data_IF_777753754947
#
_entry.id   IF_777753754947
#
_cell.length_a   1.000
_cell.length_b   1.000
_cell.length_c   1.000
_cell.angle_alpha   90.00
_cell.angle_beta   90.00
_cell.angle_gamma   90.00
#
_symmetry.space_group_name_H-M   'P 1'
#
loop_
_entity.id
_entity.type
_entity.pdbx_description
1 polymer ?
#
# COMPACT_ATOMS: atom_id res chain seq x y z
N UNK A 1 20.15 8.43 28.70
CA UNK A 1 19.40 9.05 28.40
C UNK A 1 18.00 8.38 27.57
N UNK A 2 17.89 7.15 26.64
CA UNK A 2 17.14 7.13 26.09
C UNK A 2 16.18 6.19 27.01
N UNK A 3 17.05 5.47 27.98
CA UNK A 3 15.91 5.11 28.90
C UNK A 3 15.42 5.86 29.84
N UNK A 4 15.99 6.83 30.47
CA UNK A 4 15.70 7.50 31.14
C UNK A 4 14.81 8.24 30.80
N UNK A 5 14.50 9.06 29.49
CA UNK A 5 12.92 9.38 28.73
C UNK A 5 11.73 8.89 28.59
N UNK A 6 11.77 7.83 28.46
CA UNK A 6 10.89 6.35 28.02
C UNK A 6 10.78 5.78 29.36
N UNK A 7 10.74 5.93 30.64
CA UNK A 7 10.82 5.85 31.91
C UNK A 7 10.13 6.85 33.12
N UNK A 8 11.14 7.93 32.72
CA UNK A 8 10.56 9.47 33.22
C UNK A 8 9.80 10.28 33.05
N UNK A 9 9.58 10.61 31.16
CA UNK A 9 8.73 11.43 30.84
C UNK A 9 8.10 10.48 29.98
N UNK A 10 8.01 9.54 29.09
CA UNK A 10 7.13 9.22 28.16
C UNK A 10 6.55 8.44 29.21
N UNK A 11 6.70 7.05 30.10
CA UNK A 11 5.62 6.43 30.80
C UNK A 11 4.71 6.87 31.71
N UNK A 12 4.58 7.79 32.33
CA UNK A 12 3.83 8.42 33.34
C UNK A 12 2.60 8.88 31.91
N UNK A 13 3.09 9.92 31.25
CA UNK A 13 2.24 10.28 30.16
C UNK A 13 1.00 9.33 29.79
N UNK A 14 1.62 8.39 29.37
CA UNK A 14 0.73 6.85 28.96
C UNK A 14 0.02 5.93 29.60
N UNK A 15 0.22 6.42 31.29
CA UNK A 15 0.18 5.23 32.25
C UNK A 15 -1.64 5.45 32.86
N UNK A 16 -2.26 6.32 32.28
CA UNK A 16 -3.27 6.72 33.28
C UNK A 16 -4.39 5.84 32.18
N UNK A 17 -4.32 5.78 31.06
CA UNK A 17 -5.02 4.78 30.31
C UNK A 17 -4.15 3.55 29.53
N UNK A 18 -4.04 2.77 30.13
CA UNK A 18 -3.09 1.67 29.96
C UNK A 18 -4.03 1.14 28.71
N UNK A 19 -3.18 0.79 27.62
CA UNK A 19 -4.21 -0.05 26.32
C UNK A 19 -4.29 -1.93 26.86
N UNK A 20 -5.72 -1.92 26.25
CA UNK A 20 -6.39 -3.12 27.28
C UNK A 20 -6.18 -4.13 26.79
N UNK A 21 -5.58 -4.53 25.47
CA UNK A 21 -5.09 -5.11 24.59
C UNK A 21 -3.52 -5.90 24.75
N UNK A 22 -2.85 -4.79 25.87
CA UNK A 22 -1.20 -5.02 26.69
C UNK A 22 -0.82 -5.25 28.03
N UNK A 23 0.15 -5.97 28.25
CA UNK A 23 -0.01 -6.24 29.39
C UNK A 23 1.68 -5.20 30.07
N UNK A 24 0.77 -4.32 30.65
CA UNK A 24 1.57 -2.92 30.99
C UNK A 24 3.02 -3.28 31.30
N UNK A 25 3.70 -4.29 32.08
CA UNK A 25 4.79 -3.99 32.17
C UNK A 25 6.04 -5.09 31.68
N UNK A 26 5.29 -6.03 30.63
CA UNK A 26 6.39 -6.96 29.56
C UNK A 26 5.91 -6.72 28.05
N UNK A 27 4.97 -5.14 27.70
CA UNK A 27 4.68 -4.88 26.44
C UNK A 27 4.26 -6.36 25.41
N UNK A 28 3.86 -7.46 26.19
CA UNK A 28 3.57 -8.82 25.07
C UNK A 28 1.43 -8.11 25.11
N UNK A 29 1.31 -9.27 23.83
CA UNK A 29 -0.55 -9.07 23.96
C UNK A 29 -1.10 -9.90 24.87
N UNK A 30 -2.14 -9.51 24.64
CA UNK A 30 -2.74 -10.32 26.05
C UNK A 30 -3.97 -10.92 24.91
N UNK A 31 -4.31 -12.36 25.46
CA UNK A 31 -5.19 -13.01 24.92
C UNK A 31 -6.73 -12.42 25.55
N UNK A 32 -7.17 -11.48 26.34
CA UNK A 32 -7.85 -11.08 26.73
C UNK A 32 -7.92 -9.64 26.79
N UNK A 33 -9.23 -8.13 26.48
CA UNK A 33 -8.51 -7.18 27.02
C UNK A 33 -8.46 -7.03 28.68
N UNK A 34 -7.72 -6.24 29.10
CA UNK A 34 -7.44 -6.07 30.85
C UNK A 34 -8.32 -4.95 30.81
N UNK A 35 -8.99 -5.27 32.38
CA UNK A 35 -10.38 -4.13 32.40
C UNK A 35 -11.71 -5.19 32.37
N UNK A 36 -11.83 -6.38 31.86
CA UNK A 36 -13.26 -6.90 31.53
C UNK A 36 -13.47 -6.18 30.20
N UNK A 37 -15.17 -6.73 30.10
CA UNK A 37 -16.24 -6.65 29.79
C UNK A 37 -16.14 -5.19 28.70
N UNK A 38 -15.99 -3.77 29.66
CA UNK A 38 -15.98 -2.25 29.28
C UNK A 38 -14.39 -1.65 28.87
N UNK A 39 -13.54 -2.59 29.01
CA UNK A 39 -12.28 -2.03 29.30
C UNK A 39 -12.17 -1.70 27.92
N UNK A 40 -12.30 -1.69 26.47
CA UNK A 40 -12.48 -0.82 25.74
C UNK A 40 -13.21 0.83 25.73
N UNK A 41 -14.38 0.95 26.62
CA UNK A 41 -14.68 2.08 26.80
C UNK A 41 -14.19 2.81 27.80
N UNK A 42 -13.52 2.21 28.98
CA UNK A 42 -12.57 3.00 29.96
C UNK A 42 -11.11 3.22 29.49
N UNK A 43 -10.83 2.61 28.27
CA UNK A 43 -9.52 3.11 27.43
C UNK A 43 -9.47 4.26 26.92
N UNK A 44 -10.97 4.73 26.18
CA UNK A 44 -11.21 5.87 25.36
C UNK A 44 -11.47 6.90 26.20
N UNK A 45 -11.80 6.75 27.46
CA UNK A 45 -12.64 7.48 28.52
C UNK A 45 -11.24 8.58 29.46
N UNK A 46 -11.46 9.72 29.08
CA UNK A 46 -10.42 10.92 29.89
C UNK A 46 -8.72 10.03 29.36
N UNK A 47 -8.56 10.35 28.44
CA UNK A 47 -7.06 10.20 27.62
C UNK A 47 -6.71 11.41 27.70
N UNK A 48 -5.78 10.90 28.94
CA UNK A 48 -4.71 12.55 29.58
C UNK A 48 -3.77 12.97 28.44
N UNK A 49 -2.94 11.48 27.88
CA UNK A 49 -1.57 11.80 27.04
C UNK A 49 -2.08 12.97 26.12
N UNK A 50 -3.43 13.63 25.37
CA UNK A 50 -4.04 14.11 24.96
C UNK A 50 -3.32 15.59 25.07
N UNK A 51 -2.99 15.71 26.26
CA UNK A 51 -2.83 17.02 27.03
C UNK A 51 -1.29 17.39 26.38
N UNK A 52 -0.92 16.51 26.17
CA UNK A 52 0.75 16.53 26.13
C UNK A 52 1.22 16.41 24.48
N UNK A 53 0.94 17.34 23.61
CA UNK A 53 0.86 16.99 22.11
C UNK A 53 2.25 17.15 21.62
N UNK A 54 3.54 16.86 22.61
CA UNK A 54 4.46 16.56 22.11
C UNK A 54 5.02 15.08 22.32
N UNK A 55 4.06 14.25 22.85
CA UNK A 55 3.99 13.12 23.19
C UNK A 55 4.53 12.04 22.08
N UNK A 56 3.30 12.27 20.54
CA UNK A 56 3.71 11.42 19.64
C UNK A 56 5.19 11.55 18.58
N UNK A 57 5.63 12.59 19.08
CA UNK A 57 6.73 13.14 18.44
C UNK A 57 8.04 12.66 19.38
N UNK A 58 7.81 12.47 20.32
CA UNK A 58 9.01 11.90 21.39
C UNK A 58 9.10 10.51 21.40
N UNK A 59 8.51 9.81 21.27
CA UNK A 59 7.74 8.20 20.60
C UNK A 59 8.27 8.09 20.25
N UNK A 60 7.90 8.98 18.60
CA UNK A 60 8.84 8.75 17.07
C UNK A 60 10.46 8.82 17.45
N UNK A 61 10.97 9.72 18.38
CA UNK A 61 12.48 10.57 18.01
C UNK A 61 12.70 9.24 18.85
N UNK A 62 11.78 8.53 20.04
CA UNK A 62 12.87 7.48 20.81
C UNK A 62 12.93 5.99 19.98
N UNK A 63 12.14 6.12 19.35
CA UNK A 63 11.94 4.53 18.24
C UNK A 63 13.16 4.69 17.30
N UNK A 64 13.29 5.69 16.40
CA UNK A 64 14.65 6.07 15.56
C UNK A 64 16.29 5.52 16.70
N UNK A 65 16.17 5.78 17.55
CA UNK A 65 17.14 6.11 18.20
C UNK A 65 17.41 4.67 19.30
N UNK A 66 16.53 3.64 19.06
CA UNK A 66 16.82 2.37 19.96
C UNK A 66 17.80 1.77 18.83
N UNK A 67 18.73 1.45 19.59
CA UNK A 67 20.04 0.53 18.89
C UNK A 67 19.04 -0.76 18.67
N UNK A 68 19.71 -1.14 17.85
CA UNK A 68 19.25 -3.23 17.70
C UNK A 68 19.01 -4.14 19.05
N UNK A 69 20.14 -4.11 19.55
CA UNK A 69 20.08 -4.50 21.01
C UNK A 69 19.85 -4.23 21.73
N UNK A 70 18.97 -3.49 22.15
CA UNK A 70 17.92 -2.73 23.55
C UNK A 70 17.18 -2.66 23.33
N UNK A 71 16.07 -3.38 22.26
CA UNK A 71 15.15 -3.48 21.85
C UNK A 71 14.43 -4.67 23.09
N UNK A 72 15.01 -5.86 23.42
CA UNK A 72 14.48 -6.45 24.34
C UNK A 72 14.31 -5.60 26.10
N UNK A 73 14.99 -4.61 25.95
CA UNK A 73 14.99 -3.26 27.16
C UNK A 73 13.93 -2.51 27.16
N UNK A 74 13.67 -2.28 26.32
CA UNK A 74 13.30 -0.53 26.14
C UNK A 74 11.10 -1.76 25.72
N UNK A 75 11.39 -2.14 25.36
CA UNK A 75 9.75 -2.90 24.74
C UNK A 75 9.00 -2.61 25.19
N UNK A 76 8.92 -2.75 26.42
CA UNK A 76 7.56 -2.63 27.54
C UNK A 76 7.33 -1.18 27.52
N UNK A 77 8.22 -0.24 27.61
CA UNK A 77 8.13 1.31 27.41
C UNK A 77 7.85 2.18 26.31
N UNK A 78 7.68 0.93 24.85
CA UNK A 78 7.79 2.17 23.70
C UNK A 78 5.92 1.20 22.98
N UNK A 79 6.52 -0.17 23.59
CA UNK A 79 4.84 -0.65 22.54
C UNK A 79 3.72 0.19 22.80
N UNK A 80 3.41 -0.06 24.38
CA UNK A 80 1.94 1.07 24.62
C UNK A 80 1.70 2.13 23.77
N UNK A 81 2.74 2.87 24.15
CA UNK A 81 2.75 4.00 23.44
C UNK A 81 2.05 4.43 22.02
N UNK A 82 3.08 3.24 21.09
CA UNK A 82 2.36 3.16 19.89
C UNK A 82 1.24 2.53 19.37
N UNK A 83 1.11 1.29 20.21
CA UNK A 83 -0.56 0.96 20.13
C UNK A 83 -1.24 1.96 20.54
N UNK A 84 -1.30 2.97 21.50
CA UNK A 84 -2.06 3.71 22.04
C UNK A 84 -2.11 4.81 20.68
N UNK A 85 -1.30 5.18 20.50
CA UNK A 85 -1.64 6.34 18.83
C UNK A 85 -2.24 5.59 17.59
N UNK A 86 -2.08 3.94 17.43
CA UNK A 86 -2.07 3.30 16.50
C UNK A 86 -3.95 2.97 16.78
N UNK A 87 -4.19 2.58 17.93
CA UNK A 87 -5.45 2.49 18.01
C UNK A 87 -6.55 3.15 18.20
N UNK A 88 -6.21 4.98 18.43
CA UNK A 88 -7.00 5.65 18.80
C UNK A 88 -8.22 5.81 17.86
N UNK A 89 -9.18 6.73 18.37
CA UNK A 89 -10.36 6.90 17.16
C UNK A 89 -10.17 8.22 16.06
N UNK A 90 -9.42 8.48 16.60
CA UNK A 90 -8.88 10.24 16.13
C UNK A 90 -8.25 9.96 14.62
N UNK A 91 -8.03 9.87 13.61
CA UNK A 91 -7.71 9.83 12.57
C UNK A 91 -6.13 10.55 12.67
N UNK A 92 -5.98 11.45 13.10
CA UNK A 92 -4.63 11.75 13.30
C UNK A 92 -4.01 11.46 14.18
N UNK A 93 -4.31 10.72 15.09
CA UNK A 93 -3.48 9.86 15.75
C UNK A 93 -3.38 8.62 15.31
N UNK A 94 -3.80 7.76 14.41
CA UNK A 94 -3.71 6.64 14.08
C UNK A 94 -2.28 7.38 12.75
N UNK A 95 -2.74 8.14 12.41
CA UNK A 95 -1.31 8.41 11.07
C UNK A 95 -0.32 8.24 11.73
N UNK A 96 0.02 9.02 12.84
CA UNK A 96 1.34 9.29 13.60
C UNK A 96 1.77 7.87 14.04
N UNK A 97 0.88 6.85 14.49
CA UNK A 97 0.40 5.36 15.08
C UNK A 97 1.12 4.61 13.90
N UNK A 98 0.75 4.87 12.79
CA UNK A 98 1.21 4.29 11.26
C UNK A 98 2.66 4.28 11.12
N UNK A 99 2.89 5.26 10.81
CA UNK A 99 4.36 6.12 10.72
C UNK A 99 5.29 5.75 11.69
N UNK A 100 5.04 6.05 12.89
CA UNK A 100 5.83 5.12 14.21
C UNK A 100 6.28 3.54 13.71
N UNK A 101 5.25 3.29 13.39
CA UNK A 101 5.40 1.39 13.62
C UNK A 101 6.17 1.27 11.70
N UNK A 102 5.97 2.54 10.64
CA UNK A 102 6.77 1.79 9.75
C UNK A 102 8.54 2.19 10.19
N UNK A 103 8.56 3.15 11.29
CA UNK A 103 10.08 3.55 11.65
C UNK A 103 10.21 2.48 12.62
N UNK A 104 9.74 2.06 13.53
CA UNK A 104 9.79 0.72 14.13
C UNK A 104 10.61 -0.41 13.58
N UNK A 105 9.23 -0.82 12.52
CA UNK A 105 9.63 -2.15 11.38
C UNK A 105 11.20 -1.95 10.94
N UNK A 106 12.01 -1.31 10.57
CA UNK A 106 13.54 -0.68 9.96
C UNK A 106 14.30 -1.31 11.22
N UNK A 107 14.14 -1.73 12.41
CA UNK A 107 14.96 -1.54 13.07
C UNK A 107 14.66 -3.09 14.58
N UNK A 108 13.36 -3.52 14.23
CA UNK A 108 12.61 -4.12 15.23
C UNK A 108 13.49 -5.54 14.80
N UNK A 109 14.13 -6.38 16.27
CA UNK A 109 14.23 -7.81 15.74
C UNK A 109 12.81 -9.05 15.61
N UNK A 110 12.38 -9.49 14.41
CA UNK A 110 11.44 -10.75 13.83
C UNK A 110 11.62 -11.26 15.31
N UNK A 111 12.36 -11.55 15.94
CA UNK A 111 12.21 -12.67 17.25
C UNK A 111 11.25 -12.10 18.23
N UNK A 112 12.02 -10.42 18.46
CA UNK A 112 10.86 -9.97 19.94
C UNK A 112 9.31 -9.62 19.19
N UNK A 113 9.36 -9.28 17.99
CA UNK A 113 7.88 -9.28 17.38
C UNK A 113 6.91 -10.20 17.13
N UNK A 114 7.37 -11.36 17.22
CA UNK A 114 7.24 -13.12 17.24
C UNK A 114 6.53 -13.35 18.50
N UNK A 115 8.01 -13.17 18.99
CA UNK A 115 7.98 -13.70 20.95
C UNK A 115 6.86 -13.45 22.02
N UNK A 116 6.61 -11.66 21.70
CA UNK A 116 5.69 -10.87 21.93
C UNK A 116 4.41 -11.15 21.58
N UNK A 117 4.01 -11.51 20.29
CA UNK A 117 2.60 -11.75 19.39
C UNK A 117 1.87 -10.38 18.94
N UNK A 118 3.08 -9.25 19.13
CA UNK A 118 3.03 -8.13 18.51
C UNK A 118 2.68 -7.86 17.26
N UNK A 119 3.17 -8.62 16.75
CA UNK A 119 2.87 -8.66 14.99
C UNK A 119 1.56 -9.01 14.86
N UNK A 120 1.01 -9.93 15.45
CA UNK A 120 -0.62 -10.10 15.31
C UNK A 120 -1.60 -8.85 16.09
N UNK A 121 -1.08 -8.22 16.90
CA UNK A 121 -2.06 -6.99 17.14
C UNK A 121 -1.71 -6.00 16.37
N UNK A 122 -0.64 -5.92 15.67
CA UNK A 122 -0.17 -4.68 14.67
C UNK A 122 -0.60 -4.82 13.43
N UNK A 123 -0.88 -5.84 12.97
CA UNK A 123 -1.53 -6.67 11.95
C UNK A 123 -3.04 -6.52 11.97
N UNK A 124 -3.64 -6.52 13.20
CA UNK A 124 -5.30 -6.18 13.38
C UNK A 124 -5.84 -4.78 13.59
N UNK A 125 -4.74 -3.97 13.96
CA UNK A 125 -4.48 -2.22 13.83
C UNK A 125 -4.44 -1.76 13.01
N UNK A 126 -3.77 -1.73 11.86
CA UNK A 126 -3.45 -1.66 10.39
C UNK A 126 -3.96 -1.86 10.02
N UNK A 127 -4.67 -3.08 9.89
CA UNK A 127 -6.16 -3.71 9.23
C UNK A 127 -7.37 -2.60 9.45
N UNK A 128 -7.48 -2.49 10.50
CA UNK A 128 -8.14 -1.62 11.19
C UNK A 128 -8.46 -0.17 10.64
N UNK A 129 -7.08 0.67 10.63
CA UNK A 129 -6.52 1.93 9.97
C UNK A 129 -7.18 1.95 8.34
N UNK A 130 -7.31 0.51 7.90
CA UNK A 130 -7.53 0.46 6.24
C UNK A 130 -9.57 0.53 6.51
N UNK A 131 -9.88 0.34 7.56
CA UNK A 131 -11.39 0.17 7.66
C UNK A 131 -12.46 1.29 8.27
N UNK A 132 -11.49 1.78 8.67
CA UNK A 132 -12.08 3.15 9.64
C UNK A 132 -11.59 4.73 8.80
N UNK A 133 -11.55 4.50 8.01
CA UNK A 133 -11.56 5.71 6.96
C UNK A 133 -12.58 6.29 7.29
N UNK A 134 -11.75 8.13 7.92
CA UNK A 134 -12.33 9.42 8.07
C UNK A 134 -11.53 10.30 7.58
N UNK A 135 -12.49 11.67 6.58
CA UNK A 135 -12.33 12.12 5.74
C UNK A 135 -12.09 13.76 7.09
N UNK A 136 -10.62 14.23 6.34
CA UNK A 136 -9.90 14.42 5.47
C UNK A 136 -8.46 12.92 5.58
N UNK A 137 -8.55 12.66 6.62
CA UNK A 137 -7.19 11.61 6.73
C UNK A 137 -7.11 10.76 6.22
N UNK A 138 -8.15 9.68 5.49
CA UNK A 138 -7.96 8.40 4.85
C UNK A 138 -6.84 8.48 3.96
N UNK A 139 -6.97 9.83 2.97
CA UNK A 139 -5.53 9.01 1.96
C UNK A 139 -4.01 8.96 2.70
N UNK A 140 -3.67 9.73 3.99
CA UNK A 140 -2.64 9.73 4.27
C UNK A 140 -2.37 8.86 5.53
N UNK A 141 -3.33 8.04 5.92
CA UNK A 141 -3.71 6.70 6.83
C UNK A 141 -3.17 5.49 6.06
N UNK A 142 -4.63 5.56 4.70
CA UNK A 142 -4.02 4.58 3.71
C UNK A 142 -2.18 4.42 3.00
N UNK A 143 -1.74 5.55 3.12
CA UNK A 143 -0.53 5.91 2.70
C UNK A 143 0.72 5.14 3.52
N UNK A 144 0.60 5.44 4.53
CA UNK A 144 1.06 4.95 5.73
C UNK A 144 1.27 3.73 6.39
N UNK A 145 -0.32 2.90 6.23
CA UNK A 145 -0.76 1.73 7.17
C UNK A 145 -0.85 0.44 5.73
N UNK A 146 -0.61 0.77 4.49
CA UNK A 146 -0.64 -0.40 3.89
C UNK A 146 0.96 -0.75 3.49
N UNK A 147 1.82 0.32 3.31
CA UNK A 147 3.21 0.21 3.52
C UNK A 147 3.92 -0.71 5.01
N UNK A 148 3.10 -0.33 6.00
CA UNK A 148 3.66 -0.79 7.10
C UNK A 148 3.20 -2.11 7.46
N UNK A 149 1.94 -2.44 6.78
CA UNK A 149 1.60 -3.72 6.70
C UNK A 149 2.11 -4.88 5.70
N UNK A 150 2.06 -4.30 4.74
CA UNK A 150 3.81 -5.02 3.95
C UNK A 150 4.62 -5.14 5.03
N UNK A 151 5.46 -4.58 5.14
CA UNK A 151 6.56 -4.42 5.80
C UNK A 151 7.05 -5.56 7.17
N UNK A 152 5.56 -5.37 7.73
CA UNK A 152 5.65 -6.51 9.05
C UNK A 152 5.31 -7.58 8.45
N UNK A 153 4.02 -8.05 7.45
CA UNK A 153 4.13 -8.90 6.98
C UNK A 153 5.64 -9.98 6.56
N UNK A 154 6.38 -9.57 6.13
CA UNK A 154 7.41 -9.28 5.11
C UNK A 154 8.58 -9.42 5.57
N UNK A 155 8.58 -8.63 6.94
CA UNK A 155 9.50 -9.24 8.29
C UNK A 155 9.23 -10.38 9.40
N UNK A 156 7.59 -10.58 9.28
CA UNK A 156 7.39 -11.62 10.18
C UNK A 156 7.29 -12.78 9.65
N UNK A 157 7.20 -13.25 8.71
CA UNK A 157 6.68 -13.78 7.54
C UNK A 157 7.87 -14.48 6.74
N UNK A 158 8.32 -16.11 6.32
CA UNK A 158 8.96 -16.47 5.48
C UNK A 158 8.55 -16.20 4.17
N UNK A 159 9.46 -16.52 3.35
CA UNK A 159 9.27 -15.93 1.47
C UNK A 159 8.79 -17.22 1.14
N UNK A 160 7.58 -17.24 0.59
CA UNK A 160 7.06 -18.24 0.05
C UNK A 160 6.56 -19.04 1.12
N UNK A 161 5.98 -18.84 2.48
CA UNK A 161 5.19 -19.31 3.37
C UNK A 161 3.76 -19.50 3.05
N UNK A 162 2.51 -20.29 3.28
CA UNK A 162 1.47 -19.69 3.35
C UNK A 162 1.20 -18.93 4.29
N UNK A 163 1.46 -18.33 5.48
CA UNK A 163 1.04 -17.49 5.85
C UNK A 163 1.49 -15.97 5.56
N UNK A 164 2.38 -16.35 4.76
CA UNK A 164 2.53 -14.20 4.12
C UNK A 164 1.61 -14.77 3.17
N UNK A 165 1.50 -15.74 2.10
CA UNK A 165 0.28 -15.28 0.99
C UNK A 165 -0.60 -15.53 1.67
N UNK A 166 -1.37 -16.02 3.09
CA UNK A 166 -2.66 -15.59 3.67
C UNK A 166 -2.99 -14.36 4.09
N UNK A 167 -1.74 -13.45 4.38
CA UNK A 167 -1.88 -12.53 5.04
C UNK A 167 -1.39 -11.43 4.16
N UNK A 168 -0.92 -11.58 2.92
CA UNK A 168 -1.10 -10.41 1.75
C UNK A 168 -2.08 -10.49 1.11
N UNK A 169 -2.44 -11.47 0.78
CA UNK A 169 -4.32 -11.49 0.45
C UNK A 169 -5.11 -11.02 0.50
N UNK A 170 -5.06 -11.38 2.52
CA UNK A 170 -6.00 -10.45 3.19
C UNK A 170 -5.86 -9.32 3.00
N UNK A 171 -4.73 -8.33 3.01
CA UNK A 171 -4.86 -7.25 3.03
C UNK A 171 -5.05 -6.66 1.84
N UNK A 172 -4.41 -7.57 0.41
CA UNK A 172 -5.21 -6.88 -0.95
C UNK A 172 -6.90 -7.22 -0.91
N UNK A 173 -7.33 -8.04 -0.62
CA UNK A 173 -8.63 -9.12 -0.82
C UNK A 173 -9.48 -8.08 -0.31
N UNK A 174 -9.59 -8.03 1.25
CA UNK A 174 -10.53 -7.69 2.12
C UNK A 174 -9.91 -5.93 3.04
N UNK A 175 -8.61 -5.68 2.98
CA UNK A 175 -8.12 -4.48 3.15
C UNK A 175 -8.57 -3.55 2.06
N UNK A 176 -7.81 -3.96 0.60
CA UNK A 176 -7.86 -2.86 0.12
C UNK A 176 -9.21 -2.64 -0.82
N UNK A 177 -9.56 -4.10 -1.79
CA UNK A 177 -10.68 -4.38 -2.72
C UNK A 177 -12.02 -3.82 -1.63
N UNK A 178 -12.03 -5.15 -1.01
CA UNK A 178 -13.24 -5.63 -0.15
C UNK A 178 -13.74 -4.00 0.87
N UNK A 179 -12.41 -3.55 1.39
CA UNK A 179 -12.56 -1.90 2.05
C UNK A 179 -12.67 -1.10 1.59
N UNK A 180 -11.64 -0.64 0.89
CA UNK A 180 -11.41 0.69 0.25
C UNK A 180 -12.01 0.62 -0.82
N UNK A 181 -12.69 0.30 -1.77
CA UNK A 181 -12.72 0.17 -3.29
C UNK A 181 -14.13 -0.39 -3.14
N UNK A 182 -14.43 -0.95 -2.25
CA UNK A 182 -16.06 -1.34 -2.16
C UNK A 182 -16.83 -0.35 -1.21
N UNK A 183 -16.53 0.00 0.11
CA UNK A 183 -16.88 0.83 0.35
C UNK A 183 -16.65 2.65 0.52
N UNK A 184 -15.26 2.70 -0.01
CA UNK A 184 -15.19 4.64 -0.25
C UNK A 184 -14.99 4.82 -1.39
N UNK A 185 -15.44 4.13 -2.49
CA UNK A 185 -15.63 4.01 -3.82
C UNK A 185 -15.64 5.76 -4.29
N UNK A 186 -16.72 6.21 -3.29
CA UNK A 186 -16.85 7.66 -3.42
C UNK A 186 -15.78 8.92 -3.11
N UNK A 187 -14.93 7.66 -2.32
CA UNK A 187 -13.65 9.27 -1.49
C UNK A 187 -12.76 8.94 -2.79
N UNK A 188 -12.59 9.44 -3.99
CA UNK A 188 -11.29 9.45 -4.65
C UNK A 188 -10.24 9.24 -4.19
N UNK A 189 -9.92 10.56 -3.24
CA UNK A 189 -8.42 10.77 -2.45
C UNK A 189 -7.80 9.41 -1.65
N UNK A 190 -8.95 8.46 -1.05
CA UNK A 190 -8.83 7.08 -0.20
C UNK A 190 -8.28 6.12 -1.50
N UNK A 191 -9.03 6.16 -2.70
CA UNK A 191 -9.46 5.60 -3.73
C UNK A 191 -7.29 5.71 -4.06
N UNK A 192 -7.47 6.60 -4.99
CA UNK A 192 -6.27 7.08 -5.38
C UNK A 192 -4.73 6.71 -4.44
N UNK A 193 -4.99 6.81 -3.33
CA UNK A 193 -3.98 6.93 -2.16
C UNK A 193 -3.97 4.96 -2.14
N UNK A 194 -4.78 4.34 -2.13
CA UNK A 194 -4.81 2.66 -2.11
C UNK A 194 -3.80 2.21 -3.38
N UNK A 195 -4.30 3.09 -4.44
CA UNK A 195 -3.33 2.70 -5.96
C UNK A 195 -2.12 2.94 -5.82
N UNK A 196 -1.75 3.85 -5.12
CA UNK A 196 -0.38 4.34 -4.94
C UNK A 196 0.12 3.60 -4.61
N UNK A 197 -0.45 3.29 -3.16
CA UNK A 197 0.48 1.80 -2.55
C UNK A 197 0.55 0.77 -3.13
N UNK A 198 -0.64 0.44 -3.97
CA UNK A 198 -0.96 -0.97 -4.77
C UNK A 198 0.60 -1.98 -5.30
N UNK A 199 1.56 -0.92 -5.98
CA UNK A 199 2.22 -1.64 -6.07
C UNK A 199 3.30 -2.51 -5.15
N UNK A 200 3.67 -1.92 -3.94
CA UNK A 200 4.18 -2.51 -3.22
C UNK A 200 3.68 -4.10 -2.34
N UNK A 201 2.01 -3.86 -2.43
CA UNK A 201 1.34 -5.36 -2.70
C UNK A 201 1.83 -6.42 -3.54
N UNK A 202 1.68 -5.72 -4.69
CA UNK A 202 1.84 -6.53 -6.02
C UNK A 202 2.79 -7.45 -6.38
N UNK A 203 4.36 -6.97 -5.58
CA UNK A 203 5.41 -7.00 -5.56
C UNK A 203 5.61 -8.03 -4.32
N UNK A 204 5.16 -7.78 -3.41
CA UNK A 204 5.05 -8.39 -2.11
C UNK A 204 4.73 -9.76 -2.48
N UNK A 205 3.14 -9.70 -2.93
CA UNK A 205 2.17 -10.99 -3.52
C UNK A 205 2.88 -12.16 -4.49
N UNK A 206 3.24 -11.32 -5.54
CA UNK A 206 3.64 -11.70 -7.26
C UNK A 206 2.25 -12.99 -7.64
N UNK A 207 2.96 -13.77 -8.32
CA UNK A 207 1.79 -14.69 -9.05
C UNK A 207 0.29 -14.64 -8.02
N UNK A 208 0.27 -14.58 -6.87
CA UNK A 208 -0.69 -14.94 -5.96
C UNK A 208 -1.75 -13.61 -6.44
N UNK A 209 -1.58 -12.48 -7.24
CA UNK A 209 -2.23 -11.68 -7.74
C UNK A 209 -3.15 -11.94 -8.57
N UNK A 210 -2.83 -13.12 -8.98
CA UNK A 210 -3.57 -13.52 -10.46
C UNK A 210 -5.24 -13.90 -10.22
N UNK A 211 -5.46 -13.88 -8.50
CA UNK A 211 -6.97 -14.45 -8.42
C UNK A 211 -7.65 -13.05 -8.57
N UNK A 212 -6.98 -12.21 -8.25
CA UNK A 212 -7.69 -11.12 -7.59
C UNK A 212 -7.57 -9.76 -9.60
N UNK A 213 -7.18 -10.54 -10.42
CA UNK A 213 -7.41 -9.90 -11.80
C UNK A 213 -8.52 -8.85 -11.97
N UNK A 214 -10.15 -9.54 -11.58
CA UNK A 214 -11.12 -9.18 -12.13
C UNK A 214 -11.19 -7.92 -10.68
N UNK A 215 -10.81 -7.82 -10.02
CA UNK A 215 -10.78 -6.42 -9.52
C UNK A 215 -9.95 -5.26 -9.95
N UNK A 216 -8.35 -6.11 -10.06
CA UNK A 216 -7.46 -4.82 -10.57
C UNK A 216 -7.70 -4.50 -11.52
N UNK A 217 -8.14 -5.37 -12.65
CA UNK A 217 -7.96 -4.56 -13.77
C UNK A 217 -8.38 -3.77 -14.19
N UNK A 218 -10.25 -3.89 -13.92
CA UNK A 218 -11.27 -2.75 -14.41
C UNK A 218 -10.91 -1.29 -13.68
N UNK A 219 -10.18 -1.66 -12.71
CA UNK A 219 -10.08 -0.80 -11.18
C UNK A 219 -9.27 0.23 -11.95
N UNK A 220 -7.78 -0.40 -12.39
CA UNK A 220 -6.88 0.29 -13.00
C UNK A 220 -6.84 1.34 -14.13
N UNK A 221 -7.83 0.30 -15.69
CA UNK A 221 -7.43 0.85 -16.22
C UNK A 221 -9.15 2.22 -17.02
N UNK A 222 -10.35 2.05 -15.57
CA UNK A 222 -11.48 2.97 -16.10
C UNK A 222 -10.57 4.59 -15.91
N UNK A 223 -9.57 4.29 -14.65
CA UNK A 223 -9.59 6.05 -14.71
C UNK A 223 -9.16 6.37 -15.93
N UNK A 224 -7.91 5.44 -17.06
CA UNK A 224 -7.62 5.87 -17.69
C UNK A 224 -8.57 6.17 -19.06
N UNK A 225 -9.59 5.96 -18.92
CA UNK A 225 -10.56 6.20 -19.68
C UNK A 225 -11.23 7.83 -19.28
N UNK A 226 -10.94 8.52 -18.44
CA UNK A 226 -11.44 9.76 -18.00
C UNK A 226 -11.00 10.85 -18.69
N UNK A 227 -11.88 11.88 -19.02
CA UNK A 227 -10.84 13.11 -19.38
C UNK A 227 -10.08 13.71 -18.49
N UNK A 228 -8.83 14.00 -19.14
CA UNK A 228 -7.79 15.03 -18.24
C UNK A 228 -7.61 16.21 -17.69
N UNK A 229 -8.41 16.15 -16.49
CA UNK A 229 -8.57 17.00 -15.42
C UNK A 229 -7.09 17.22 -14.79
N UNK A 230 -6.31 18.40 -13.96
CA UNK A 230 -5.03 18.28 -13.29
C UNK A 230 -5.17 17.33 -11.76
N UNK A 231 -6.61 17.12 -11.78
CA UNK A 231 -6.55 16.47 -11.00
C UNK A 231 -6.35 14.71 -11.00
N UNK A 232 -6.95 14.40 -12.07
CA UNK A 232 -7.21 13.22 -12.68
C UNK A 232 -5.51 12.64 -13.05
N UNK A 233 -5.23 13.13 -13.62
CA UNK A 233 -3.53 12.98 -14.07
C UNK A 233 -2.95 12.47 -12.96
N UNK A 234 -2.60 12.56 -11.75
CA UNK A 234 -1.66 11.66 -10.74
C UNK A 234 -2.53 10.64 -10.44
N UNK A 235 -3.78 10.45 -10.20
CA UNK A 235 -4.61 9.00 -10.30
C UNK A 235 -4.30 8.24 -11.83
N UNK A 236 -4.22 8.63 -13.03
CA UNK A 236 -4.15 8.13 -13.94
C UNK A 236 -2.39 7.07 -13.87
N UNK A 237 -1.91 8.47 -13.31
CA UNK A 237 -0.16 7.92 -13.30
C UNK A 237 -0.23 6.89 -12.27
N UNK A 238 -1.05 6.93 -10.98
CA UNK A 238 -0.59 5.80 -10.39
C UNK A 238 -1.31 4.42 -10.67
N UNK A 239 -2.54 4.56 -11.41
CA UNK A 239 -2.47 3.26 -12.24
C UNK A 239 -2.17 2.95 -13.20
N UNK A 240 -1.82 3.44 -14.24
CA UNK A 240 -0.54 3.11 -15.10
C UNK A 240 0.51 2.37 -13.97
N UNK A 241 0.70 3.23 -13.82
CA UNK A 241 2.08 2.02 -12.50
C UNK A 241 1.78 1.25 -11.96
N UNK A 242 0.65 1.38 -11.09
CA UNK A 242 0.44 -0.04 -10.28
C UNK A 242 -0.37 -1.05 -11.92
N UNK A 243 -0.46 -1.00 -12.91
CA UNK A 243 -1.03 -1.80 -14.05
C UNK A 243 0.45 -2.56 -14.75
N UNK A 244 1.58 -2.25 -14.21
CA UNK A 244 3.07 -2.20 -15.01
C UNK A 244 3.37 -3.37 -13.95
N UNK A 245 3.17 -3.22 -12.85
CA UNK A 245 3.28 -4.61 -11.34
C UNK A 245 2.13 -5.20 -12.01
N UNK A 246 1.28 -5.01 -12.07
CA UNK A 246 0.19 -5.87 -12.07
C UNK A 246 0.89 -7.15 -13.34
N UNK A 247 0.74 -6.62 -14.43
CA UNK A 247 1.30 -7.38 -15.60
C UNK A 247 2.59 -7.92 -15.86
N UNK A 248 3.90 -7.57 -14.80
CA UNK A 248 4.84 -8.03 -14.66
C UNK A 248 4.86 -9.51 -13.25
N UNK A 249 3.63 -9.15 -12.86
CA UNK A 249 3.47 -10.47 -11.43
C UNK A 249 2.72 -11.33 -12.20
N UNK A 250 1.72 -11.04 -13.42
CA UNK A 250 0.65 -12.06 -13.90
C UNK A 250 1.10 -12.20 -14.97
N UNK A 251 1.81 -11.87 -15.78
CA UNK A 251 2.30 -12.21 -17.17
C UNK A 251 1.74 -13.55 -17.84
N UNK A 252 1.19 -14.43 -17.21
CA UNK A 252 0.87 -15.58 -17.57
C UNK A 252 -0.83 -15.40 -18.11
N UNK A 253 -1.51 -14.61 -17.54
CA UNK A 253 -2.78 -14.29 -17.21
C UNK A 253 -3.33 -12.97 -18.64
N UNK A 254 -2.45 -12.13 -18.89
CA UNK A 254 -2.86 -11.21 -19.60
C UNK A 254 -3.41 -10.99 -20.94
N UNK A 255 -3.27 -12.41 -21.48
CA UNK A 255 -3.88 -12.12 -22.79
C UNK A 255 -5.49 -12.27 -22.41
N UNK A 256 -6.27 -12.44 -21.38
CA UNK A 256 -7.32 -12.19 -21.64
C UNK A 256 -7.92 -10.34 -21.16
N UNK A 257 -6.77 -9.84 -20.76
CA UNK A 257 -7.19 -8.82 -20.08
C UNK A 257 -6.17 -7.40 -21.48
N UNK A 258 -5.67 -8.16 -22.29
CA UNK A 258 -4.93 -7.10 -23.07
C UNK A 258 -5.80 -6.80 -23.88
N UNK A 259 -6.74 -6.68 -24.28
CA UNK A 259 -8.19 -5.48 -24.95
C UNK A 259 -8.57 -4.53 -24.20
N UNK A 260 -9.11 -4.55 -22.81
CA UNK A 260 -8.82 -4.01 -22.01
C UNK A 260 -8.38 -2.92 -21.69
N UNK A 261 -6.80 -3.37 -21.59
CA UNK A 261 -5.72 -2.58 -21.11
C UNK A 261 -5.31 -2.03 -22.53
N UNK A 262 -5.18 -2.06 -23.33
CA UNK A 262 -5.03 -1.24 -24.78
C UNK A 262 -6.09 -0.41 -24.94
N UNK A 263 -7.37 -0.71 -24.78
CA UNK A 263 -8.49 0.54 -24.83
C UNK A 263 -8.14 1.47 -23.22
N UNK A 264 -7.89 1.41 -22.83
CA UNK A 264 -7.72 2.37 -21.23
C UNK A 264 -6.54 2.86 -21.59
N UNK A 265 -5.15 2.15 -22.59
CA UNK A 265 -4.27 3.10 -22.65
C UNK A 265 -4.48 4.10 -23.95
N UNK A 266 -4.81 3.51 -24.68
CA UNK A 266 -5.00 4.10 -26.30
C UNK A 266 -5.98 5.45 -25.76
N UNK A 267 -7.20 5.57 -25.15
CA UNK A 267 -7.95 6.62 -24.70
C UNK A 267 -7.18 7.47 -23.60
N UNK A 268 -6.46 7.32 -22.45
CA UNK A 268 -5.58 8.18 -21.99
C UNK A 268 -4.57 8.31 -22.67
N UNK A 269 -3.77 8.29 -23.79
CA UNK A 269 -3.01 8.67 -24.51
C UNK A 269 -3.78 9.72 -25.66
N UNK A 270 -4.42 9.37 -26.39
CA UNK A 270 -5.50 10.37 -27.13
C UNK A 270 -5.92 11.81 -26.07
N UNK A 271 -6.11 11.83 -24.73
CA UNK A 271 -6.33 12.79 -24.15
C UNK A 271 -5.18 13.19 -23.66
N UNK A 272 -3.96 12.67 -23.93
CA UNK A 272 -2.81 13.09 -23.42
C UNK A 272 -2.49 14.27 -24.51
N UNK A 273 -2.76 13.85 -25.90
CA UNK A 273 -1.95 14.76 -26.58
C UNK A 273 -2.99 16.25 -26.86
N UNK A 274 -4.28 16.18 -26.58
CA UNK A 274 -4.86 17.63 -26.54
C UNK A 274 -4.51 18.32 -25.03
N UNK A 275 -3.80 17.68 -24.59
CA UNK A 275 -3.01 18.58 -23.08
C UNK A 275 -1.93 19.35 -23.40
N UNK A 276 -1.92 20.23 -22.74
CA UNK A 276 -0.51 21.41 -22.72
C UNK A 276 0.44 20.83 -22.43
N UNK A 277 1.21 20.81 -23.37
CA UNK A 277 2.40 20.01 -24.05
C UNK A 277 3.62 20.08 -22.84
N UNK A 278 3.83 22.08 -22.29
CA UNK A 278 4.81 22.14 -20.79
C UNK A 278 4.37 21.22 -20.03
N UNK A 279 3.45 20.35 -19.64
CA UNK A 279 3.55 19.99 -18.55
C UNK A 279 4.28 18.66 -18.11
N UNK A 280 4.64 18.31 -17.17
CA UNK A 280 6.02 17.60 -16.84
C UNK A 280 5.10 16.38 -16.07
N UNK A 281 3.72 16.35 -15.45
CA UNK A 281 3.08 15.14 -15.23
C UNK A 281 2.71 14.61 -16.26
N UNK A 282 1.89 15.81 -17.18
CA UNK A 282 1.56 14.40 -18.31
C UNK A 282 2.54 13.78 -18.90
N UNK A 283 3.98 14.50 -19.25
CA UNK A 283 4.98 13.65 -19.73
C UNK A 283 5.54 12.41 -18.72
N UNK A 284 5.42 12.54 -17.91
CA UNK A 284 5.78 11.32 -16.81
C UNK A 284 4.61 10.61 -17.47
N UNK A 285 3.29 10.73 -16.80
CA UNK A 285 2.44 9.72 -17.56
C UNK A 285 2.34 9.12 -19.32
N UNK A 286 2.49 9.89 -20.42
CA UNK A 286 2.98 9.64 -21.51
C UNK A 286 4.61 8.37 -21.57
N UNK A 287 5.46 8.86 -20.75
CA UNK A 287 6.17 8.06 -20.58
C UNK A 287 6.46 6.25 -20.03
N UNK A 288 4.98 6.71 -18.58
CA UNK A 288 4.79 5.10 -18.04
C UNK A 288 3.92 4.42 -19.31
N UNK A 289 2.90 5.18 -19.65
CA UNK A 289 1.97 4.55 -20.77
C UNK A 289 2.79 3.67 -21.47
N UNK A 290 3.88 4.09 -22.10
CA UNK A 290 4.83 2.94 -23.25
C UNK A 290 5.11 2.05 -22.27
N UNK A 291 5.77 2.72 -21.25
CA UNK A 291 6.41 1.26 -20.32
C UNK A 291 5.67 0.04 -20.04
N UNK A 292 4.20 0.54 -19.74
CA UNK A 292 3.20 -0.18 -19.79
C UNK A 292 2.76 -1.27 -20.94
N UNK A 293 2.72 -0.51 -22.55
CA UNK A 293 2.60 -1.26 -23.63
C UNK A 293 3.94 -2.15 -24.04
N UNK A 294 5.40 -2.01 -23.11
CA UNK A 294 6.35 -2.72 -23.69
C UNK A 294 6.05 -4.01 -22.49
N UNK A 295 5.58 -4.08 -21.01
CA UNK A 295 5.75 -4.89 -20.55
C UNK A 295 4.39 -5.85 -20.65
N UNK A 296 3.30 -5.05 -21.38
CA UNK A 296 2.11 -5.58 -22.08
C UNK A 296 2.94 -6.63 -23.38
N UNK A 297 3.64 -6.27 -24.33
CA UNK A 297 3.99 -6.89 -25.62
C UNK A 297 5.15 -8.50 -24.98
N UNK A 298 6.20 -8.12 -24.03
CA UNK A 298 6.75 -8.98 -23.03
C UNK A 298 5.95 -9.94 -22.38
N UNK A 299 4.96 -9.63 -21.67
CA UNK A 299 3.72 -10.77 -21.33
C UNK A 299 3.07 -11.40 -22.37
N UNK A 300 2.84 -10.23 -23.33
CA UNK A 300 1.88 -10.94 -24.37
C UNK A 300 1.92 -10.62 -25.29
N UNK A 301 2.91 -11.36 -26.40
CA UNK A 301 3.04 -11.03 -27.47
C UNK A 301 2.53 -10.92 -28.64
N UNK A 302 1.11 -11.53 -28.39
CA UNK A 302 -0.38 -11.62 -29.00
C UNK A 302 -0.82 -10.32 -28.96
N UNK A 303 -0.27 -9.22 -28.64
CA UNK A 303 -0.76 -8.28 -28.27
C UNK A 303 -0.38 -7.10 -29.38
N UNK A 304 0.67 -7.36 -30.05
CA UNK A 304 1.05 -6.58 -31.33
C UNK A 304 0.15 -6.62 -32.52
N UNK A 305 -0.52 -7.38 -32.72
CA UNK A 305 -1.69 -7.76 -33.60
C UNK A 305 -2.72 -6.33 -33.49
N UNK A 306 -3.23 -6.29 -31.88
CA UNK A 306 -3.91 -5.22 -31.38
C UNK A 306 -3.15 -3.61 -31.56
N UNK A 307 -1.74 -3.75 -31.35
CA UNK A 307 -1.08 -2.40 -31.27
C UNK A 307 -0.78 -2.14 -33.18
N UNK A 308 -0.74 -3.03 -34.20
CA UNK A 308 -0.83 -2.95 -35.57
C UNK A 308 -2.31 -1.74 -35.91
N UNK A 309 -2.92 -2.66 -35.48
CA UNK A 309 -4.62 -2.49 -35.46
C UNK A 309 -4.91 -1.01 -35.45
N UNK A 310 -4.12 -0.60 -33.83
CA UNK A 310 -4.06 1.01 -33.48
C UNK A 310 -3.37 1.80 -34.22
N UNK A 311 -2.30 1.38 -34.50
CA UNK A 311 -1.25 1.97 -35.41
C UNK A 311 -1.90 2.30 -36.98
N UNK A 312 -2.40 1.64 -37.33
CA UNK A 312 -2.81 1.39 -38.80
C UNK A 312 -4.32 2.95 -38.65
N UNK A 313 -4.97 2.67 -37.59
CA UNK A 313 -6.03 3.90 -37.18
C UNK A 313 -5.52 4.82 -37.63
N UNK A 314 -4.53 5.25 -36.83
CA UNK A 314 -4.17 7.29 -37.34
C UNK A 314 -2.24 6.69 -36.66
N UNK A 315 -1.49 6.60 -37.46
CA UNK A 315 0.07 6.36 -37.45
C UNK A 315 0.41 7.77 -36.80
N UNK A 316 0.52 8.73 -37.34
CA UNK A 316 0.97 9.67 -36.73
C UNK A 316 0.61 9.98 -35.06
N UNK A 317 -0.36 9.66 -34.71
CA UNK A 317 -0.95 9.51 -32.85
C UNK A 317 -0.10 8.31 -32.08
N UNK A 318 -0.30 7.41 -32.77
CA UNK A 318 0.46 5.88 -31.88
C UNK A 318 1.70 5.71 -32.06
N UNK A 319 2.60 6.75 -32.58
CA UNK A 319 4.14 6.29 -33.40
C UNK A 319 4.89 6.14 -31.96
N UNK A 320 5.01 7.55 -31.25
CA UNK A 320 5.65 6.83 -30.02
C UNK A 320 4.86 6.56 -29.00
N UNK A 321 3.67 5.70 -28.79
CA UNK A 321 3.64 5.01 -28.05
C UNK A 321 4.15 3.69 -28.35
N UNK A 322 3.70 3.32 -29.60
CA UNK A 322 3.58 1.33 -30.24
C UNK A 322 4.77 1.31 -31.61
N UNK A 323 4.99 2.38 -32.41
CA UNK A 323 6.17 1.87 -33.27
C UNK A 323 7.41 1.31 -32.93
N UNK A 324 8.02 1.94 -32.40
CA UNK A 324 9.00 1.38 -31.64
C UNK A 324 8.64 -0.21 -31.29
N UNK A 325 7.73 -0.81 -30.73
CA UNK A 325 7.65 -2.09 -30.15
C UNK A 325 6.49 -2.97 -31.61
N UNK A 326 6.48 -2.26 -32.50
CA UNK A 326 5.96 -3.02 -33.30
C UNK A 326 6.96 -3.24 -34.61
N UNK A 327 8.44 -2.31 -34.55
CA UNK A 327 8.96 -2.56 -35.41
C UNK A 327 10.10 -3.48 -34.97
N UNK A 328 10.16 -3.51 -33.42
CA UNK A 328 10.99 -4.24 -33.02
C UNK A 328 10.72 -6.14 -33.10
N UNK A 329 9.52 -6.10 -33.32
CA UNK A 329 8.69 -7.21 -33.39
C UNK A 329 9.23 -8.03 -34.88
N UNK A 330 9.35 -6.73 -36.22
CA UNK A 330 9.24 -7.04 -37.82
C UNK A 330 10.45 -7.83 -37.65
N UNK A 331 11.39 -6.80 -37.13
CA UNK A 331 13.11 -7.72 -37.07
C UNK A 331 13.33 -9.11 -36.41
N UNK A 332 12.55 -9.48 -35.53
CA UNK A 332 12.79 -10.75 -34.64
C UNK A 332 12.65 -11.84 -35.75
N UNK A 333 13.51 -12.68 -36.05
CA UNK A 333 13.98 -13.96 -36.63
C UNK A 333 12.61 -14.93 -36.32
N UNK A 334 11.32 -15.27 -37.05
CA UNK A 334 10.32 -16.75 -36.95
C UNK A 334 11.04 -17.42 -36.23
N UNK A 335 11.06 -18.11 -35.01
CA UNK A 335 11.09 -19.11 -34.64
C UNK A 335 10.29 -20.38 -35.03
N UNK A 336 10.84 -21.00 -35.71
CA UNK A 336 9.87 -22.07 -35.96
C UNK A 336 9.58 -23.08 -35.27
N UNK A 337 8.14 -23.53 -34.72
CA UNK A 337 7.97 -24.07 -34.03
C UNK A 337 7.68 -25.68 -34.23
N UNK A 338 8.52 -26.39 -33.55
CA UNK A 338 8.31 -27.78 -34.58
C UNK A 338 6.77 -28.14 -33.76
N UNK A 339 6.60 -28.85 -35.32
CA UNK A 339 5.53 -29.66 -35.52
C UNK A 339 5.29 -30.65 -34.72
#
# INVERSE_FOLDING_TARGET
>A
LLPQILSEHLKPIFRTNPHPLLHTSTGRKLPRPAGGPLASSDYYESQSWKDHPGAPNLVSWCVRHIPNDYWDELWHLIIPPIMTLLDDYEAKYKVQGAKIVSEMLRTVPRTVLKRTGIDGLLNTSLQTCLAHLQRPESATLIREAIPASVSLTTLTTDQGSQDRFDQLSALLGDGIIGGIWLYSSLDLAAVEASVEALPLVIDALGLGCTRFLKALIPQLVHPLSQNNTSSVIGFQFHSTRALGHVIDACAPRMHRWKGSIVDGIGRCWVATQDGDATNTTVELLRSKLVDVCNKLAQACPSVIQEYQLLYAVEPALFTDLVGDIIHRSSDAPSVEVPS
#
